data_IF_547449437942
#
_entry.id   IF_547449437942
#
_cell.length_a   1.000
_cell.length_b   1.000
_cell.length_c   1.000
_cell.angle_alpha   90.00
_cell.angle_beta   90.00
_cell.angle_gamma   90.00
#
_symmetry.space_group_name_H-M   'P 1'
#
loop_
_entity.id
_entity.type
_entity.pdbx_description
1 polymer ?
#
# COMPACT_ATOMS: atom_id res chain seq x y z
N UNK A 1 16.64 3.71 -2.12
CA UNK A 1 17.69 5.44 -2.50
C UNK A 1 17.15 5.93 -1.38
N UNK A 2 16.03 6.45 -0.91
CA UNK A 2 15.72 7.68 -0.31
C UNK A 2 16.13 7.23 1.05
N UNK A 3 15.75 6.31 2.23
CA UNK A 3 16.54 5.75 3.39
C UNK A 3 17.96 6.11 3.71
N UNK A 4 18.73 5.52 2.79
CA UNK A 4 19.84 5.77 3.12
C UNK A 4 20.90 7.41 3.02
N UNK A 5 20.04 8.58 2.52
CA UNK A 5 20.03 9.80 1.95
C UNK A 5 19.68 9.91 3.71
N UNK A 6 18.50 10.08 4.09
CA UNK A 6 18.63 10.20 5.71
C UNK A 6 18.99 10.09 6.64
N UNK A 7 19.65 8.30 6.37
CA UNK A 7 20.63 8.25 7.55
C UNK A 7 21.84 8.88 7.67
N UNK A 8 22.38 9.29 6.30
CA UNK A 8 23.33 10.16 6.25
C UNK A 8 23.51 11.73 7.28
N UNK A 9 21.92 11.86 6.77
CA UNK A 9 21.75 13.61 7.28
C UNK A 9 21.46 13.24 9.10
N UNK A 10 21.14 12.13 9.34
CA UNK A 10 20.96 12.24 11.08
C UNK A 10 22.17 11.96 11.40
N UNK A 11 23.32 11.32 10.61
CA UNK A 11 24.74 10.77 10.98
C UNK A 11 25.80 12.64 10.89
N UNK A 12 25.72 13.03 10.35
CA UNK A 12 26.12 14.61 10.00
C UNK A 12 25.25 15.41 11.44
N UNK A 13 23.93 15.81 11.42
CA UNK A 13 23.57 16.27 12.66
C UNK A 13 24.28 15.76 14.44
N UNK A 14 24.38 14.42 14.53
CA UNK A 14 25.01 13.65 15.73
C UNK A 14 26.38 13.97 15.59
N UNK A 15 26.90 14.24 14.65
CA UNK A 15 28.54 14.97 14.69
C UNK A 15 28.57 16.35 15.09
N UNK A 16 27.69 17.45 14.29
CA UNK A 16 27.64 19.00 15.03
C UNK A 16 27.00 19.16 16.23
N UNK A 17 25.45 18.12 16.33
CA UNK A 17 25.77 17.48 17.99
C UNK A 17 26.77 17.66 19.16
N UNK A 18 27.58 16.48 18.80
CA UNK A 18 29.23 16.57 19.32
C UNK A 18 29.93 17.36 19.58
N UNK A 19 30.00 18.32 18.39
CA UNK A 19 31.02 19.62 17.95
C UNK A 19 29.99 20.36 18.93
N UNK A 20 28.59 20.24 19.88
CA UNK A 20 27.98 21.73 20.19
C UNK A 20 27.92 23.30 19.34
N UNK A 21 27.79 22.38 17.59
CA UNK A 21 27.34 22.87 16.68
C UNK A 21 25.77 23.24 15.91
N UNK A 22 25.11 22.31 16.27
CA UNK A 22 23.62 21.66 16.15
C UNK A 22 22.48 23.30 16.10
N UNK A 23 22.07 23.55 14.61
CA UNK A 23 21.49 24.40 14.00
C UNK A 23 19.86 23.68 14.02
N UNK A 24 19.31 24.86 13.86
CA UNK A 24 17.93 24.66 13.75
C UNK A 24 17.44 24.64 11.77
N UNK A 25 18.89 24.97 11.27
CA UNK A 25 18.80 23.98 10.11
C UNK A 25 19.11 22.79 9.79
N UNK A 26 20.20 22.61 10.41
CA UNK A 26 20.37 21.34 10.29
C UNK A 26 19.35 20.40 10.58
N UNK A 27 18.68 20.39 11.71
CA UNK A 27 17.09 19.67 11.82
C UNK A 27 16.26 19.49 10.84
N UNK A 28 15.77 20.78 10.42
CA UNK A 28 15.08 21.19 9.11
C UNK A 28 15.43 20.80 7.74
N UNK A 29 16.82 20.56 7.50
CA UNK A 29 17.10 19.65 6.54
C UNK A 29 16.65 17.66 7.11
N UNK A 30 16.51 17.46 8.27
CA UNK A 30 16.29 15.94 8.00
C UNK A 30 15.05 15.80 7.85
N UNK A 31 13.95 17.20 8.44
CA UNK A 31 12.41 17.41 8.20
C UNK A 31 12.11 17.31 6.73
N UNK A 32 13.30 17.98 5.64
CA UNK A 32 12.72 18.31 4.43
C UNK A 32 13.36 16.51 3.73
N UNK A 33 14.27 16.11 4.07
CA UNK A 33 14.56 14.66 3.77
C UNK A 33 13.82 13.48 3.95
N UNK A 34 13.06 13.96 5.32
CA UNK A 34 11.82 12.91 5.30
C UNK A 34 10.56 12.93 4.84
N UNK A 35 10.35 14.54 4.33
CA UNK A 35 9.23 15.04 3.68
C UNK A 35 9.30 14.10 2.12
N UNK A 36 10.41 14.58 1.85
CA UNK A 36 10.93 14.03 0.36
C UNK A 36 10.76 12.88 -0.07
N UNK A 37 11.41 11.83 1.35
CA UNK A 37 11.32 10.53 1.04
C UNK A 37 9.56 9.89 1.14
N UNK A 38 8.96 10.83 2.03
CA UNK A 38 7.45 10.33 1.34
C UNK A 38 7.06 10.94 0.44
N UNK A 39 7.58 10.62 -0.44
CA UNK A 39 7.15 10.99 -1.82
C UNK A 39 5.98 9.91 -1.64
N UNK A 40 4.68 10.19 -1.75
CA UNK A 40 3.44 9.21 -1.83
C UNK A 40 3.79 8.16 -2.52
N UNK A 41 4.06 7.37 -1.85
CA UNK A 41 4.15 6.11 -2.50
C UNK A 41 2.85 5.43 -2.52
N UNK A 42 2.11 5.02 -3.85
CA UNK A 42 1.00 4.13 -3.70
C UNK A 42 1.34 2.69 -3.63
N UNK A 43 0.06 2.22 -2.42
CA UNK A 43 0.39 0.91 -2.83
C UNK A 43 -1.07 0.54 -3.28
N UNK A 44 -1.31 -0.83 -3.73
CA UNK A 44 -2.47 -1.05 -4.21
C UNK A 44 -2.38 -2.41 -3.72
N UNK A 45 -3.85 -2.78 -3.32
CA UNK A 45 -4.73 -3.92 -3.31
C UNK A 45 -5.44 -4.88 -4.08
N UNK A 46 -5.26 -5.43 -4.20
CA UNK A 46 -5.97 -6.38 -5.47
C UNK A 46 -6.88 -6.84 -4.90
N UNK A 47 -8.16 -7.16 -4.60
CA UNK A 47 -9.31 -7.96 -4.08
C UNK A 47 -10.24 -8.46 -4.92
N UNK A 48 -10.11 -9.69 -5.20
CA UNK A 48 -10.86 -10.71 -5.64
C UNK A 48 -12.59 -11.11 -4.60
N UNK A 49 -13.49 -10.63 -5.24
CA UNK A 49 -14.47 -11.16 -4.63
C UNK A 49 -15.66 -12.07 -5.19
N UNK A 50 -15.73 -12.86 -4.17
CA UNK A 50 -16.92 -14.34 -4.70
C UNK A 50 -18.32 -13.35 -5.50
N UNK A 51 -18.13 -11.87 -4.96
CA UNK A 51 -19.36 -11.08 -5.95
C UNK A 51 -18.78 -10.09 -6.21
N UNK A 52 -19.67 -9.05 -6.98
CA UNK A 52 -19.81 -8.05 -7.41
C UNK A 52 -19.70 -7.21 -6.21
N UNK A 53 -20.36 -7.09 -5.13
CA UNK A 53 -20.46 -6.29 -3.90
C UNK A 53 -19.18 -6.28 -3.25
N UNK A 54 -19.09 -4.93 -2.58
CA UNK A 54 -17.90 -4.89 -1.56
C UNK A 54 -18.43 -5.55 -0.10
N UNK A 55 -18.97 -6.29 0.35
CA UNK A 55 -19.67 -7.00 1.35
C UNK A 55 -19.34 -8.70 0.61
N UNK A 56 -18.75 -8.78 -0.14
CA UNK A 56 -18.36 -10.35 -0.69
C UNK A 56 -17.33 -10.61 -0.37
N UNK A 57 -17.29 -11.95 0.55
CA UNK A 57 -16.02 -12.71 0.46
C UNK A 57 -14.91 -12.46 -0.45
N UNK A 58 -13.37 -12.01 0.11
CA UNK A 58 -12.62 -12.13 -0.62
C UNK A 58 -12.00 -13.49 -0.85
N UNK A 59 -11.70 -14.02 -1.65
CA UNK A 59 -11.35 -15.05 -2.47
C UNK A 59 -9.80 -15.01 -3.12
N UNK A 60 -9.51 -13.99 -3.70
CA UNK A 60 -7.71 -14.03 -3.76
C UNK A 60 -7.49 -12.37 -3.87
N UNK A 61 -6.03 -12.50 -3.43
CA UNK A 61 -5.43 -10.95 -2.90
C UNK A 61 -4.42 -11.06 -3.65
N UNK A 62 -3.67 -9.50 -4.14
CA UNK A 62 -2.56 -9.34 -4.44
C UNK A 62 -1.97 -7.90 -3.62
N UNK A 63 -1.13 -7.95 -2.85
CA UNK A 63 -0.80 -6.52 -2.13
C UNK A 63 0.35 -6.00 -3.05
N UNK A 64 0.90 -4.54 -3.63
CA UNK A 64 1.57 -4.04 -4.03
C UNK A 64 2.28 -3.19 -3.28
N UNK A 65 3.08 -3.33 -2.30
CA UNK A 65 3.75 -2.24 -1.32
C UNK A 65 5.39 -2.18 -1.62
N UNK A 66 5.83 -0.39 -1.59
CA UNK A 66 7.14 -0.76 -1.42
C UNK A 66 7.47 -0.95 -2.66
N UNK A 67 6.86 -0.90 -3.84
CA UNK A 67 7.49 -1.69 -5.50
C UNK A 67 7.59 -3.00 -5.55
N UNK A 68 7.41 -3.91 -4.14
CA UNK A 68 7.11 -5.12 -4.02
C UNK A 68 5.70 -5.70 -4.21
N UNK A 69 5.37 -7.00 -5.04
CA UNK A 69 4.73 -7.86 -5.38
C UNK A 69 4.35 -8.77 -4.37
N UNK A 70 3.70 -9.06 -3.16
CA UNK A 70 2.83 -9.87 -2.08
C UNK A 70 1.42 -10.71 -2.65
N UNK A 71 1.72 -12.37 -1.99
CA UNK A 71 0.53 -12.66 -2.57
C UNK A 71 -0.40 -12.49 -1.19
N UNK A 72 0.15 -12.14 -0.29
CA UNK A 72 -0.22 -12.55 1.28
C UNK A 72 0.44 -13.82 1.72
N UNK A 73 -0.16 -14.18 3.10
CA UNK A 73 0.01 -15.63 3.28
C UNK A 73 -0.80 -16.64 2.51
N UNK A 74 -0.28 -17.65 2.59
CA UNK A 74 -0.80 -18.67 1.63
C UNK A 74 -2.13 -19.37 2.17
N UNK A 75 -2.65 -19.55 3.56
CA UNK A 75 -3.55 -19.37 3.90
C UNK A 75 -4.77 -18.51 4.02
N UNK A 76 -5.88 -18.56 3.31
CA UNK A 76 -6.76 -17.27 2.99
C UNK A 76 -7.56 -16.82 4.51
N UNK A 77 -7.64 -17.72 5.31
CA UNK A 77 -7.53 -17.74 7.08
C UNK A 77 -6.96 -16.09 7.47
N UNK A 78 -5.78 -16.00 7.47
CA UNK A 78 -4.33 -15.37 7.51
C UNK A 78 -4.64 -14.05 7.01
N UNK A 79 -5.45 -13.71 6.02
CA UNK A 79 -5.91 -12.43 4.82
C UNK A 79 -5.67 -11.54 5.60
N UNK A 80 -5.18 -10.00 5.83
CA UNK A 80 -5.60 -9.04 6.50
C UNK A 80 -7.26 -8.75 6.02
N UNK A 81 -7.83 -8.55 5.27
CA UNK A 81 -8.97 -8.26 4.74
C UNK A 81 -10.29 -9.31 4.42
N UNK A 82 -11.47 -9.66 5.36
CA UNK A 82 -12.13 -10.82 4.63
C UNK A 82 -13.10 -10.21 3.63
N UNK A 83 -13.44 -9.02 3.48
CA UNK A 83 -14.08 -8.02 2.65
C UNK A 83 -13.30 -6.63 1.79
N UNK A 84 -13.94 -6.39 0.99
CA UNK A 84 -13.61 -4.93 0.47
C UNK A 84 -13.85 -3.91 1.12
N UNK A 85 -15.38 -4.46 1.85
CA UNK A 85 -15.31 -3.44 3.04
C UNK A 85 -14.69 -3.46 3.90
N UNK A 86 -13.68 -4.29 4.51
CA UNK A 86 -12.83 -4.05 5.57
C UNK A 86 -11.50 -3.19 5.11
N UNK A 87 -11.08 -3.64 3.87
CA UNK A 87 -10.14 -2.47 3.63
C UNK A 87 -10.51 -1.17 3.44
N UNK A 88 -12.16 -1.11 3.05
CA UNK A 88 -11.91 0.22 2.97
C UNK A 88 -12.29 0.85 4.25
N UNK A 89 -12.61 -0.12 5.55
CA UNK A 89 -12.41 0.96 6.77
C UNK A 89 -10.88 1.45 7.55
N UNK A 90 -9.80 0.51 6.84
CA UNK A 90 -8.43 0.42 7.15
C UNK A 90 -7.79 1.80 6.26
N UNK A 91 -9.24 2.28 5.54
CA UNK A 91 -9.08 3.41 4.50
C UNK A 91 -8.02 3.20 3.51
N UNK A 92 -8.13 2.03 3.03
CA UNK A 92 -7.37 2.02 1.26
C UNK A 92 -9.22 2.48 0.94
N UNK A 93 -9.00 2.46 -0.55
CA UNK A 93 -9.71 3.57 -1.34
C UNK A 93 -9.91 3.00 -2.41
N UNK A 94 -11.55 2.38 -3.06
CA UNK A 94 -11.62 1.28 -4.17
C UNK A 94 -11.52 2.90 -5.29
N UNK A 95 -9.94 2.34 -6.36
CA UNK A 95 -10.13 2.95 -7.84
C UNK A 95 -10.45 2.41 -8.86
N UNK A 96 -11.08 0.94 -8.87
CA UNK A 96 -11.71 -0.33 -9.71
C UNK A 96 -12.34 -1.12 -9.09
N UNK A 97 -13.84 -0.68 -9.98
CA UNK A 97 -14.81 -1.78 -9.23
C UNK A 97 -14.64 -2.88 -10.50
N UNK A 98 -15.22 -3.86 -9.66
CA UNK A 98 -15.61 -5.22 -10.88
C UNK A 98 -16.04 -4.79 -12.23
N UNK A 99 -15.60 -5.56 -13.44
CA UNK A 99 -15.75 -5.16 -14.58
C UNK A 99 -16.67 -6.17 -14.97
N UNK A 100 -18.60 -5.60 -14.68
CA UNK A 100 -19.43 -6.92 -15.35
C UNK A 100 -19.81 -7.25 -16.56
N UNK A 101 -18.89 -6.59 -17.30
CA UNK A 101 -19.09 -7.33 -18.85
C UNK A 101 -18.16 -8.11 -18.91
N UNK A 102 -16.80 -8.55 -18.20
CA UNK A 102 -15.85 -9.85 -18.07
C UNK A 102 -16.99 -10.87 -17.44
N UNK A 103 -17.99 -10.95 -16.65
CA UNK A 103 -18.55 -11.44 -15.87
C UNK A 103 -19.37 -12.77 -16.61
N UNK A 104 -20.45 -12.51 -17.82
CA UNK A 104 -20.88 -13.47 -18.46
C UNK A 104 -20.72 -13.73 -19.83
N UNK A 105 -19.35 -14.52 -19.33
CA UNK A 105 -18.98 -16.06 -20.23
C UNK A 105 -19.49 -17.34 -19.94
N UNK A 106 -20.75 -17.43 -20.05
CA UNK A 106 -21.37 -19.05 -19.45
C UNK A 106 -20.02 -20.02 -20.40
N UNK A 107 -19.37 -19.99 -21.01
CA UNK A 107 -18.47 -20.86 -21.24
C UNK A 107 -16.81 -20.96 -20.17
N UNK A 108 -17.07 -20.43 -19.50
CA UNK A 108 -15.65 -20.55 -18.84
C UNK A 108 -16.19 -20.10 -17.04
N UNK A 109 -15.67 -21.44 -16.22
CA UNK A 109 -16.32 -21.19 -15.01
C UNK A 109 -15.44 -20.24 -13.73
N UNK A 110 -14.04 -19.69 -14.44
CA UNK A 110 -13.07 -18.49 -14.16
C UNK A 110 -13.30 -17.51 -14.79
N UNK A 111 -14.38 -16.85 -15.29
CA UNK A 111 -14.64 -15.46 -14.86
C UNK A 111 -13.67 -14.57 -13.60
N UNK A 112 -12.35 -14.16 -13.68
CA UNK A 112 -12.53 -12.84 -13.13
C UNK A 112 -12.80 -12.49 -12.38
N UNK A 113 -14.25 -13.12 -11.63
CA UNK A 113 -15.26 -12.11 -11.20
C UNK A 113 -15.06 -11.22 -9.76
N UNK A 114 -15.79 -9.97 -9.65
CA UNK A 114 -15.52 -9.35 -8.62
C UNK A 114 -13.65 -9.17 -8.20
N UNK A 115 -13.15 -8.28 -8.98
CA UNK A 115 -11.96 -7.51 -8.44
C UNK A 115 -12.21 -6.36 -8.09
N UNK A 116 -11.69 -5.77 -7.61
CA UNK A 116 -11.39 -4.65 -7.19
C UNK A 116 -10.09 -4.20 -7.02
N UNK A 117 -9.42 -3.22 -7.34
CA UNK A 117 -8.51 -2.71 -7.17
C UNK A 117 -8.40 -1.61 -6.29
N UNK A 118 -7.48 -1.53 -5.02
CA UNK A 118 -7.47 -0.37 -4.28
C UNK A 118 -5.71 0.34 -4.02
N UNK A 119 -6.16 1.48 -3.64
CA UNK A 119 -5.19 2.31 -3.12
C UNK A 119 -4.82 3.01 -1.40
N UNK A 120 -4.11 2.92 -1.54
CA UNK A 120 -3.91 3.76 -0.05
C UNK A 120 -2.13 4.85 -0.35
N UNK A 121 -2.40 5.56 -0.18
CA UNK A 121 -1.13 6.49 0.26
C UNK A 121 -0.44 6.59 1.31
N UNK A 122 0.75 6.94 1.57
CA UNK A 122 1.82 6.81 2.62
C UNK A 122 3.02 7.75 2.61
#
# INVERSE_FOLDING_TARGET
MSGERIRQQVDHCLEEFRAGGLTEVSLQGILTALDESATERQDLLYLQAATTSVAGEVVGMLLVQDGEVSEGPPDPDEWPYPTVLAAMQDGWRVIQFPNLALMMDESRTFGLGGEFILEKWR
#
